data_IF_302422355018
#
_entry.id   IF_302422355018
#
_cell.length_a   1.000
_cell.length_b   1.000
_cell.length_c   1.000
_cell.angle_alpha   90.00
_cell.angle_beta   90.00
_cell.angle_gamma   90.00
#
_symmetry.space_group_name_H-M   'P 1'
#
loop_
_entity.id
_entity.type
_entity.pdbx_description
1 polymer ?
#
# COMPACT_ATOMS: atom_id res chain seq x y z
N UNK A 1 -32.46 24.81 -41.50
CA UNK A 1 -33.73 23.85 -41.93
C UNK A 1 -34.63 23.88 -41.09
N UNK A 2 -35.20 24.42 -40.21
CA UNK A 2 -36.63 24.87 -39.52
C UNK A 2 -37.29 25.53 -40.52
N UNK A 3 -36.48 26.76 -40.84
CA UNK A 3 -38.10 27.32 -41.93
C UNK A 3 -38.14 26.61 -43.66
N UNK A 4 -37.33 25.94 -43.86
CA UNK A 4 -37.83 25.34 -45.01
C UNK A 4 -38.54 24.20 -44.57
N UNK A 5 -38.77 23.73 -43.28
CA UNK A 5 -40.12 22.81 -43.23
C UNK A 5 -41.35 23.73 -42.79
N UNK A 6 -41.15 24.73 -42.11
CA UNK A 6 -42.50 25.86 -41.84
C UNK A 6 -43.22 25.49 -43.41
N UNK A 7 -42.28 26.42 -44.36
CA UNK A 7 -42.94 26.95 -45.54
C UNK A 7 -43.00 26.09 -46.50
N UNK A 8 -42.85 24.34 -46.33
CA UNK A 8 -42.97 23.22 -46.60
C UNK A 8 -44.62 23.02 -46.39
N UNK A 9 -44.76 23.02 -44.97
CA UNK A 9 -46.46 22.43 -44.54
C UNK A 9 -47.11 23.53 -44.81
N UNK A 10 -46.66 25.09 -44.40
CA UNK A 10 -48.04 26.31 -44.89
C UNK A 10 -48.33 26.30 -46.02
N UNK A 11 -47.30 25.57 -47.65
CA UNK A 11 -48.01 25.46 -48.76
C UNK A 11 -49.13 24.34 -48.82
N UNK A 12 -48.48 23.18 -48.12
CA UNK A 12 -49.42 21.88 -48.17
C UNK A 12 -50.89 22.40 -47.70
N UNK A 13 -50.71 22.73 -46.67
CA UNK A 13 -51.77 22.47 -45.31
C UNK A 13 -52.14 24.29 -45.32
N UNK A 14 -52.03 24.96 -45.76
CA UNK A 14 -52.45 26.31 -46.37
C UNK A 14 -53.38 26.96 -44.45
N UNK A 15 -52.56 26.51 -43.44
CA UNK A 15 -52.84 27.00 -42.34
C UNK A 15 -51.52 27.01 -41.75
N UNK A 16 -51.69 28.22 -41.23
CA UNK A 16 -50.76 28.95 -40.21
C UNK A 16 -50.41 28.26 -38.57
N UNK A 17 -51.19 27.68 -38.06
CA UNK A 17 -51.49 27.12 -37.08
C UNK A 17 -50.86 25.95 -37.01
N UNK A 18 -51.42 24.96 -37.65
CA UNK A 18 -51.15 23.47 -37.84
C UNK A 18 -49.46 23.38 -38.57
N UNK A 19 -49.39 24.56 -39.65
CA UNK A 19 -47.88 24.46 -39.56
C UNK A 19 -46.86 24.44 -38.69
N UNK A 20 -47.32 25.79 -37.89
CA UNK A 20 -46.37 25.95 -36.69
C UNK A 20 -46.28 24.72 -36.08
N UNK A 21 -47.25 24.09 -35.11
CA UNK A 21 -47.68 22.94 -34.06
C UNK A 21 -46.52 21.77 -35.11
N UNK A 22 -46.66 21.88 -36.12
CA UNK A 22 -45.97 20.59 -36.73
C UNK A 22 -44.09 20.83 -36.92
N UNK A 23 -44.03 22.05 -36.96
CA UNK A 23 -42.62 22.21 -36.82
C UNK A 23 -41.85 22.29 -35.49
N UNK A 24 -42.85 23.07 -34.70
CA UNK A 24 -42.31 22.87 -32.95
C UNK A 24 -42.15 21.52 -32.34
N UNK A 25 -43.04 20.33 -33.44
CA UNK A 25 -43.01 19.08 -32.74
C UNK A 25 -42.10 19.00 -33.20
N UNK A 26 -41.20 18.75 -34.39
CA UNK A 26 -40.18 18.69 -35.26
C UNK A 26 -38.48 19.17 -34.20
N UNK A 27 -39.09 19.83 -33.99
CA UNK A 27 -37.95 21.11 -32.95
C UNK A 27 -37.75 20.32 -31.96
N UNK A 28 -38.68 20.29 -31.06
CA UNK A 28 -38.66 19.49 -30.29
C UNK A 28 -38.45 18.30 -29.94
N UNK A 29 -38.59 17.12 -30.71
CA UNK A 29 -37.90 15.81 -31.33
C UNK A 29 -36.59 15.73 -31.38
N UNK A 30 -35.99 16.76 -32.49
CA UNK A 30 -35.05 17.23 -32.92
C UNK A 30 -34.01 17.86 -31.40
N UNK A 31 -34.70 18.03 -30.72
CA UNK A 31 -33.78 18.66 -29.24
C UNK A 31 -33.23 17.46 -28.22
N UNK A 32 -31.83 17.48 -28.59
CA UNK A 32 -30.79 16.36 -27.90
C UNK A 32 -31.42 16.47 -26.14
N UNK A 33 -32.08 17.11 -25.69
CA UNK A 33 -32.56 16.85 -24.40
C UNK A 33 -32.80 16.05 -23.30
N UNK A 34 -33.38 14.60 -24.13
CA UNK A 34 -32.91 13.55 -23.49
C UNK A 34 -31.80 12.56 -23.78
N UNK A 35 -30.81 12.92 -24.72
CA UNK A 35 -29.84 12.59 -25.16
C UNK A 35 -28.63 13.20 -24.38
N UNK A 36 -29.05 14.47 -24.20
CA UNK A 36 -27.68 15.58 -23.36
C UNK A 36 -28.59 15.28 -21.55
N UNK A 37 -29.38 14.90 -21.09
CA UNK A 37 -29.38 14.76 -19.61
C UNK A 37 -29.05 13.19 -19.43
N UNK A 38 -29.33 11.87 -20.07
CA UNK A 38 -28.73 10.30 -20.08
C UNK A 38 -27.37 10.64 -19.50
N UNK A 39 -26.31 11.24 -20.21
CA UNK A 39 -25.07 10.72 -19.81
C UNK A 39 -24.80 11.22 -18.35
N UNK A 40 -25.18 12.95 -18.36
CA UNK A 40 -24.75 13.17 -16.97
C UNK A 40 -25.57 12.58 -16.07
N UNK A 41 -26.62 12.25 -16.33
CA UNK A 41 -27.73 11.30 -14.93
C UNK A 41 -26.43 9.93 -14.78
N UNK A 42 -26.37 9.06 -15.94
CA UNK A 42 -25.36 7.81 -15.88
C UNK A 42 -24.15 8.30 -15.03
N UNK A 43 -23.50 9.45 -15.17
CA UNK A 43 -22.34 9.55 -14.59
C UNK A 43 -22.10 10.57 -12.99
N UNK A 44 -23.62 10.82 -12.77
CA UNK A 44 -24.14 11.43 -11.54
C UNK A 44 -24.63 9.80 -10.35
N UNK A 45 -24.85 9.29 -11.13
CA UNK A 45 -25.32 7.76 -10.47
C UNK A 45 -24.22 7.04 -10.45
N UNK A 46 -23.60 6.99 -11.31
CA UNK A 46 -22.19 5.67 -11.19
C UNK A 46 -21.18 6.36 -10.46
N UNK A 47 -21.03 7.77 -10.45
CA UNK A 47 -20.47 8.37 -9.31
C UNK A 47 -20.66 8.37 -8.02
N UNK A 48 -21.99 8.51 -7.70
CA UNK A 48 -22.70 8.62 -6.34
C UNK A 48 -22.49 6.94 -5.63
N UNK A 49 -22.34 6.12 -6.73
CA UNK A 49 -22.67 4.97 -6.49
C UNK A 49 -21.29 4.40 -5.66
N UNK A 50 -20.03 4.58 -6.95
CA UNK A 50 -18.62 4.59 -6.47
C UNK A 50 -18.29 5.55 -4.92
N UNK A 51 -18.92 6.78 -4.74
CA UNK A 51 -18.49 7.29 -3.09
C UNK A 51 -19.11 6.44 -2.49
N UNK A 52 -20.09 6.34 -2.39
CA UNK A 52 -20.64 5.31 -1.24
C UNK A 52 -20.38 4.17 -0.91
N UNK A 53 -19.32 4.00 -1.61
CA UNK A 53 -18.10 2.58 -1.03
C UNK A 53 -16.85 3.03 -1.04
N UNK A 54 -16.48 4.22 -1.13
CA UNK A 54 -15.49 4.68 -0.61
C UNK A 54 -14.56 4.97 -2.24
N UNK A 55 -14.90 4.80 -3.03
CA UNK A 55 -14.33 5.20 -4.54
C UNK A 55 -14.69 6.54 -5.01
N UNK A 56 -13.70 7.37 -4.98
CA UNK A 56 -13.71 8.34 -5.66
C UNK A 56 -13.12 8.67 -7.05
N UNK A 57 -14.34 9.17 -7.74
CA UNK A 57 -14.09 9.26 -9.08
C UNK A 57 -14.09 10.74 -9.62
N UNK A 58 -12.67 10.89 -10.25
CA UNK A 58 -12.63 12.46 -10.67
C UNK A 58 -13.02 13.04 -11.76
N UNK A 59 -13.08 12.43 -12.10
CA UNK A 59 -13.84 12.67 -13.66
C UNK A 59 -14.44 11.91 -14.35
N UNK A 60 -15.98 12.02 -15.35
CA UNK A 60 -16.59 11.41 -16.02
C UNK A 60 -15.53 10.18 -16.59
N UNK A 61 -14.74 11.26 -17.38
CA UNK A 61 -13.85 10.19 -18.58
C UNK A 61 -13.47 8.96 -17.97
N UNK A 62 -12.85 9.18 -16.51
CA UNK A 62 -12.44 8.25 -15.74
C UNK A 62 -12.95 7.06 -15.63
N UNK A 63 -14.26 7.62 -15.15
CA UNK A 63 -15.41 6.46 -15.34
C UNK A 63 -15.55 5.90 -16.75
N UNK A 64 -15.75 6.63 -17.67
CA UNK A 64 -15.88 6.13 -19.06
C UNK A 64 -14.77 5.09 -19.24
N UNK A 65 -13.88 5.66 -19.48
CA UNK A 65 -12.20 4.54 -19.14
C UNK A 65 -12.45 3.51 -18.55
N UNK A 66 -12.72 3.31 -17.40
CA UNK A 66 -12.21 1.87 -16.11
C UNK A 66 -13.30 0.81 -17.27
N UNK A 67 -13.75 0.80 -18.19
CA UNK A 67 -14.35 -0.76 -18.51
C UNK A 67 -13.53 -0.74 -19.00
N UNK A 68 -12.28 0.07 -19.95
CA UNK A 68 -11.71 -0.94 -21.06
C UNK A 68 -10.10 -1.29 -20.28
N UNK A 69 -9.95 -1.07 -19.12
CA UNK A 69 -9.09 -1.24 -18.33
C UNK A 69 -8.92 -3.16 -18.57
N UNK A 70 -7.44 -3.50 -18.66
CA UNK A 70 -7.36 -5.05 -18.81
C UNK A 70 -6.44 -5.38 -17.95
N UNK A 71 -5.64 -4.49 -17.81
CA UNK A 71 -4.02 -5.02 -16.87
C UNK A 71 -4.66 -3.31 -15.22
N UNK A 72 -4.56 -4.44 -14.14
CA UNK A 72 -4.04 -3.58 -13.15
C UNK A 72 -2.77 -3.73 -12.13
N UNK A 73 -2.10 -2.57 -12.12
CA UNK A 73 -0.91 -2.71 -11.18
C UNK A 73 -1.00 -2.13 -10.05
N UNK A 74 -1.05 -2.66 -8.86
CA UNK A 74 -1.17 -2.45 -7.55
C UNK A 74 0.15 -2.23 -6.74
N UNK A 75 0.65 -1.42 -5.88
CA UNK A 75 1.29 -0.69 -5.21
C UNK A 75 0.80 -1.74 -3.86
N UNK A 76 2.08 -2.61 -3.69
CA UNK A 76 2.06 -3.28 -2.60
C UNK A 76 2.08 -2.53 -1.00
N UNK A 77 2.71 -1.63 -1.09
CA UNK A 77 2.92 -1.24 0.87
C UNK A 77 2.09 -0.47 0.95
N UNK A 78 0.91 -0.47 1.67
CA UNK A 78 0.08 0.57 2.40
C UNK A 78 -1.49 0.53 0.96
N UNK A 79 -1.12 -0.08 0.72
CA UNK A 79 -2.02 -0.46 -0.63
C UNK A 79 -2.98 -2.05 -0.67
N UNK A 80 -2.00 -3.08 -1.04
CA UNK A 80 -2.51 -4.44 -0.66
C UNK A 80 -2.25 -4.93 0.63
N UNK A 81 -1.21 -4.39 1.65
CA UNK A 81 -1.06 -4.56 2.65
C UNK A 81 -1.28 -3.46 3.36
N UNK A 82 -1.27 -3.37 4.91
CA UNK A 82 -1.97 -2.07 5.80
C UNK A 82 -0.66 -1.64 5.63
N UNK A 83 0.60 -1.39 5.26
CA UNK A 83 1.49 -0.78 5.73
C UNK A 83 1.91 -0.51 6.61
N UNK A 84 2.22 -1.60 7.70
CA UNK A 84 2.43 -1.93 9.03
C UNK A 84 3.13 -3.16 8.87
N UNK A 85 4.96 -3.02 9.14
CA UNK A 85 5.64 -4.39 9.19
C UNK A 85 5.15 -4.89 10.85
N UNK A 86 5.31 -6.54 10.87
CA UNK A 86 5.28 -7.12 11.66
C UNK A 86 6.31 -8.18 11.82
N UNK A 87 6.58 -9.04 12.53
CA UNK A 87 7.54 -9.85 13.05
C UNK A 87 6.70 -11.30 12.18
N UNK A 88 7.19 -11.58 11.60
CA UNK A 88 6.33 -12.75 10.86
C UNK A 88 7.39 -14.72 11.59
N UNK A 89 8.77 -14.19 11.65
CA UNK A 89 9.03 -15.65 12.09
C UNK A 89 10.17 -15.30 12.73
N UNK A 90 10.90 -16.07 13.63
CA UNK A 90 12.15 -15.89 14.66
C UNK A 90 13.30 -17.32 14.35
N UNK A 91 13.93 -16.88 14.08
CA UNK A 91 14.82 -18.37 13.88
C UNK A 91 15.80 -18.08 14.98
N UNK A 92 16.65 -18.83 16.26
CA UNK A 92 17.51 -18.42 16.84
C UNK A 92 18.76 -19.64 16.47
N UNK A 93 19.92 -18.77 16.93
CA UNK A 93 21.52 -19.67 16.38
C UNK A 93 20.88 -21.20 17.93
N UNK A 94 22.15 -22.04 17.21
CA UNK A 94 22.23 -22.92 18.90
C UNK A 94 22.48 -22.69 19.90
N UNK A 95 21.57 -23.02 20.95
CA UNK A 95 21.78 -22.40 22.28
C UNK A 95 21.22 -21.19 23.37
N UNK A 96 20.68 -20.70 21.88
CA UNK A 96 19.79 -19.17 22.20
C UNK A 96 18.68 -19.76 22.12
N UNK A 97 17.62 -19.06 23.79
CA UNK A 97 16.49 -18.87 23.46
C UNK A 97 15.25 -18.52 22.88
N UNK A 98 14.46 -18.63 21.72
CA UNK A 98 13.53 -17.24 21.48
C UNK A 98 13.66 -16.03 22.65
N UNK A 99 13.40 -15.89 23.42
CA UNK A 99 13.28 -14.76 24.86
C UNK A 99 14.55 -14.45 24.97
N UNK A 100 15.73 -15.09 24.47
CA UNK A 100 16.83 -14.25 24.54
C UNK A 100 16.97 -13.11 23.69
N UNK A 101 16.63 -13.80 22.32
CA UNK A 101 16.73 -13.01 20.83
C UNK A 101 15.95 -12.05 20.99
N UNK A 102 14.69 -12.20 21.24
CA UNK A 102 13.65 -10.70 21.68
C UNK A 102 14.01 -10.10 22.20
N UNK A 103 14.32 -10.83 23.68
CA UNK A 103 15.03 -9.47 24.46
C UNK A 103 16.17 -8.87 24.24
N UNK A 104 17.38 -9.30 23.47
CA UNK A 104 18.06 -8.53 22.63
C UNK A 104 17.97 -7.82 21.80
N UNK A 105 17.06 -8.14 21.05
CA UNK A 105 16.91 -7.12 19.37
C UNK A 105 15.48 -6.22 19.93
N UNK A 106 14.70 -6.72 20.83
CA UNK A 106 13.91 -5.12 21.22
C UNK A 106 14.70 -3.99 22.09
N UNK A 107 15.37 -4.74 23.03
CA UNK A 107 16.21 -3.99 23.85
C UNK A 107 17.31 -2.57 22.62
N UNK A 108 17.81 -3.22 21.60
CA UNK A 108 18.62 -2.57 20.49
C UNK A 108 17.98 -1.88 19.62
N UNK A 109 16.98 -2.48 19.30
CA UNK A 109 15.77 -1.34 19.08
C UNK A 109 15.08 -0.55 19.46
N UNK A 110 14.84 -0.61 20.74
CA UNK A 110 13.86 0.37 21.63
C UNK A 110 13.90 2.14 20.91
N UNK A 111 15.48 2.27 20.78
CA UNK A 111 16.00 3.93 20.37
C UNK A 111 15.86 3.94 18.83
N UNK A 112 15.28 3.10 18.12
CA UNK A 112 15.33 3.49 16.68
C UNK A 112 13.58 3.49 16.45
N UNK A 113 13.54 4.93 15.21
CA UNK A 113 12.28 5.23 15.06
C UNK A 113 12.20 4.42 13.64
N UNK A 114 12.98 3.47 13.09
CA UNK A 114 12.73 3.04 11.96
C UNK A 114 11.22 1.63 12.28
N UNK A 115 10.55 1.57 11.17
CA UNK A 115 9.52 1.01 11.14
C UNK A 115 9.28 -0.29 11.92
N UNK A 116 10.32 -1.16 11.14
CA UNK A 116 10.68 -2.45 11.82
C UNK A 116 11.08 -2.66 13.18
N UNK A 117 12.21 -1.46 13.63
CA UNK A 117 12.18 -1.88 14.76
C UNK A 117 11.11 -1.42 15.59
N UNK A 118 10.16 -0.48 15.59
CA UNK A 118 8.80 -0.63 16.39
C UNK A 118 7.72 -1.90 16.24
N UNK A 119 7.97 -2.42 15.22
CA UNK A 119 7.17 -3.59 15.51
C UNK A 119 8.05 -4.73 16.13
N UNK A 120 9.38 -4.78 16.00
CA UNK A 120 10.45 -5.49 16.64
C UNK A 120 9.86 -5.37 18.33
N UNK A 121 9.58 -4.09 18.67
CA UNK A 121 9.38 -3.55 20.29
C UNK A 121 8.19 -4.12 20.39
N UNK A 122 7.38 -3.70 19.60
CA UNK A 122 5.83 -4.20 19.64
C UNK A 122 5.68 -5.53 19.98
N UNK A 123 5.92 -6.50 19.41
CA UNK A 123 5.88 -7.83 19.21
C UNK A 123 6.75 -8.73 20.36
N UNK A 124 8.29 -7.86 20.84
CA UNK A 124 8.41 -8.29 22.20
C UNK A 124 7.16 -7.85 23.68
N UNK A 125 6.83 -6.86 23.53
CA UNK A 125 5.83 -6.41 24.62
C UNK A 125 4.52 -7.02 24.53
N UNK A 126 4.01 -7.21 23.50
CA UNK A 126 2.58 -8.28 23.35
C UNK A 126 3.59 -10.07 24.01
N UNK A 127 4.29 -10.17 24.07
CA UNK A 127 5.01 -11.51 24.23
C UNK A 127 4.97 -11.41 26.32
N UNK A 128 5.47 -10.21 26.56
CA UNK A 128 5.85 -9.77 27.98
C UNK A 128 7.50 -9.90 27.77
N UNK A 129 8.16 -9.54 27.05
CA UNK A 129 9.20 -9.58 27.15
C UNK A 129 10.04 -8.22 27.70
N UNK A 130 10.75 -8.51 28.66
CA UNK A 130 11.19 -7.08 29.38
C UNK A 130 12.60 -6.87 28.39
N UNK A 131 12.66 -5.44 28.22
CA UNK A 131 14.23 -5.10 27.54
C UNK A 131 15.12 -4.80 28.43
N UNK A 132 16.53 -4.77 28.36
CA UNK A 132 17.16 -3.87 28.91
C UNK A 132 17.59 -2.79 28.76
N UNK A 133 18.90 -2.01 29.46
CA UNK A 133 18.86 -0.69 29.03
C UNK A 133 20.11 -0.81 27.81
N UNK A 134 20.13 0.04 27.06
CA UNK A 134 21.44 0.29 26.06
C UNK A 134 21.95 1.74 26.13
N UNK A 135 23.02 1.79 25.82
CA UNK A 135 23.66 2.80 25.54
C UNK A 135 24.91 3.11 24.12
N UNK A 136 24.90 4.49 24.26
CA UNK A 136 26.12 4.22 22.69
C UNK A 136 25.36 3.90 21.60
N UNK A 137 23.96 4.22 21.10
CA UNK A 137 23.02 3.75 20.25
C UNK A 137 23.78 4.31 19.14
N UNK A 138 23.92 3.64 17.87
CA UNK A 138 24.62 4.16 16.38
C UNK A 138 23.82 3.45 15.30
N UNK A 139 23.07 4.51 14.36
CA UNK A 139 22.58 4.44 13.37
C UNK A 139 23.68 4.06 11.96
N UNK A 140 23.72 3.03 11.73
CA UNK A 140 24.57 2.78 10.32
C UNK A 140 23.48 2.65 9.14
N UNK A 141 23.73 3.94 8.48
CA UNK A 141 22.71 4.01 7.14
C UNK A 141 22.68 2.94 6.44
N UNK A 142 21.95 2.38 5.98
CA UNK A 142 22.11 1.06 5.01
C UNK A 142 22.46 -0.16 5.16
N UNK A 143 22.50 -0.12 6.78
CA UNK A 143 23.36 -1.40 7.32
C UNK A 143 22.46 -1.45 8.42
N UNK A 144 22.16 -1.26 9.18
CA UNK A 144 21.73 -0.92 10.80
C UNK A 144 21.92 -0.68 11.94
N UNK A 145 21.85 -1.22 12.61
CA UNK A 145 22.25 -0.23 14.12
C UNK A 145 23.50 -1.01 15.23
N UNK A 146 24.00 -0.16 15.73
CA UNK A 146 24.78 -0.90 16.74
C UNK A 146 24.39 -0.38 17.98
N UNK A 147 24.47 -0.68 19.04
CA UNK A 147 24.12 -0.39 20.57
C UNK A 147 25.07 -1.46 21.54
N UNK A 148 25.62 -0.56 22.79
CA UNK A 148 25.97 -1.29 24.09
C UNK A 148 24.85 -1.67 25.06
N UNK A 149 25.29 -2.97 25.55
CA UNK A 149 24.10 -3.93 26.52
C UNK A 149 25.10 -4.19 27.54
N UNK A 150 25.36 -3.21 28.69
CA UNK A 150 25.94 -3.20 29.68
C UNK A 150 27.27 -3.57 29.39
N UNK A 151 28.60 -4.52 29.07
CA UNK A 151 28.96 -4.85 28.47
C UNK A 151 29.84 -5.57 27.21
N UNK A 152 28.55 -5.94 26.84
CA UNK A 152 28.15 -6.54 25.13
C UNK A 152 27.93 -5.38 24.07
N UNK A 153 28.68 -5.52 23.10
CA UNK A 153 28.48 -4.64 21.50
C UNK A 153 26.55 -5.66 21.13
N UNK A 154 25.97 -5.17 20.33
CA UNK A 154 24.94 -5.67 19.88
C UNK A 154 24.75 -5.15 18.47
N UNK A 155 24.87 -6.20 17.51
CA UNK A 155 24.83 -5.24 16.00
C UNK A 155 23.13 -5.81 15.66
N UNK A 156 22.43 -4.99 15.33
CA UNK A 156 21.00 -5.30 14.29
C UNK A 156 20.96 -4.83 13.11
N UNK A 157 20.61 -5.60 12.21
CA UNK A 157 20.95 -5.44 10.53
C UNK A 157 20.86 -6.49 9.52
N UNK A 158 21.25 -5.91 8.29
CA UNK A 158 21.07 -6.74 7.12
C UNK A 158 22.53 -7.68 7.18
N UNK A 159 22.57 -8.38 6.26
CA UNK A 159 23.82 -9.50 5.85
C UNK A 159 24.95 -8.74 5.84
N UNK A 160 24.75 -7.50 4.98
CA UNK A 160 26.01 -7.37 4.36
C UNK A 160 26.76 -6.23 6.00
N UNK A 161 25.29 -5.90 6.96
CA UNK A 161 26.58 -5.65 8.49
C UNK A 161 26.95 -6.29 9.05
N UNK A 162 26.95 -7.74 9.30
CA UNK A 162 27.68 -8.67 9.81
C UNK A 162 28.60 -9.25 9.43
N UNK A 163 28.82 -9.36 7.70
CA UNK A 163 29.89 -8.92 7.07
C UNK A 163 30.90 -8.09 7.29
N UNK A 164 30.62 -6.89 7.10
CA UNK A 164 31.55 -6.05 7.49
C UNK A 164 32.10 -6.20 8.68
N UNK A 165 31.33 -6.84 9.76
CA UNK A 165 32.14 -6.59 11.35
C UNK A 165 32.62 -8.21 11.10
N UNK A 166 32.73 -9.21 10.32
CA UNK A 166 33.16 -10.51 9.90
C UNK A 166 32.48 -11.40 10.99
N UNK A 167 31.33 -11.30 11.08
CA UNK A 167 30.25 -11.74 11.42
C UNK A 167 30.05 -13.26 10.52
N UNK A 168 29.77 -14.60 11.08
CA UNK A 168 29.81 -15.82 9.80
C UNK A 168 28.05 -16.02 10.14
N UNK A 169 27.58 -15.50 8.77
CA UNK A 169 26.17 -15.48 8.46
C UNK A 169 26.06 -17.19 7.76
N UNK A 170 26.49 -17.77 7.39
CA UNK A 170 26.82 -18.89 6.81
C UNK A 170 25.32 -20.25 7.40
N UNK A 171 25.18 -20.24 8.25
CA UNK A 171 24.41 -21.35 9.37
C UNK A 171 22.72 -20.46 8.66
N UNK A 172 22.71 -19.64 8.38
CA UNK A 172 21.50 -18.90 8.50
C UNK A 172 20.73 -18.30 6.40
N UNK A 173 21.94 -18.56 5.94
CA UNK A 173 21.58 -17.96 4.77
C UNK A 173 20.73 -18.51 3.87
N UNK A 174 20.37 -19.68 3.90
CA UNK A 174 19.12 -20.56 3.31
C UNK A 174 17.99 -19.82 3.61
N UNK A 175 17.52 -20.03 5.37
CA UNK A 175 16.67 -19.20 5.71
C UNK A 175 16.42 -18.23 5.39
N UNK A 176 17.63 -17.06 5.46
CA UNK A 176 17.55 -15.55 5.03
C UNK A 176 16.90 -15.52 3.46
N UNK A 177 17.35 -16.86 3.04
CA UNK A 177 17.41 -16.73 0.85
C UNK A 177 15.43 -17.03 0.95
N UNK A 178 15.44 -17.48 1.60
CA UNK A 178 13.89 -18.53 1.60
C UNK A 178 13.11 -17.03 1.91
N UNK A 179 12.39 -16.47 3.41
CA UNK A 179 12.94 -15.22 3.63
C UNK A 179 12.30 -14.45 2.49
N UNK A 180 13.35 -13.89 2.36
CA UNK A 180 13.30 -13.14 0.91
C UNK A 180 12.58 -12.94 -0.27
N UNK A 181 12.53 -14.49 -0.69
CA UNK A 181 11.66 -15.08 -1.72
C UNK A 181 10.25 -14.96 -1.41
N UNK A 182 9.87 -14.85 -0.34
CA UNK A 182 8.46 -15.04 0.19
C UNK A 182 8.06 -12.89 0.61
N UNK A 183 8.89 -12.40 0.15
CA UNK A 183 9.04 -11.09 0.53
C UNK A 183 9.05 -10.49 2.20
N UNK A 184 9.86 -11.37 2.63
CA UNK A 184 10.05 -10.73 4.40
C UNK A 184 11.20 -10.55 3.85
N UNK A 185 11.51 -9.39 5.05
CA UNK A 185 12.75 -8.79 5.65
C UNK A 185 13.54 -9.34 6.47
N UNK A 186 14.66 -10.24 6.30
CA UNK A 186 14.98 -11.15 7.18
C UNK A 186 16.33 -9.71 8.19
N UNK A 187 16.20 -9.21 9.46
CA UNK A 187 17.10 -8.91 10.03
C UNK A 187 18.10 -9.55 10.82
N UNK A 188 19.42 -9.60 10.63
CA UNK A 188 20.21 -10.47 11.34
C UNK A 188 20.49 -9.71 12.97
N UNK A 189 20.66 -10.68 14.12
CA UNK A 189 20.90 -10.09 15.33
C UNK A 189 22.55 -10.54 16.12
N UNK A 190 23.40 -10.03 16.51
CA UNK A 190 24.92 -10.36 16.89
C UNK A 190 25.26 -9.97 18.29
N UNK A 191 25.58 -10.57 19.14
CA UNK A 191 26.70 -9.85 20.44
C UNK A 191 27.87 -10.58 20.63
N UNK A 192 28.73 -9.39 20.43
CA UNK A 192 30.31 -9.62 20.47
C UNK A 192 30.38 -10.68 19.71
N UNK A 193 30.72 -10.28 18.41
CA UNK A 193 30.78 -11.05 17.36
C UNK A 193 30.36 -12.61 17.15
N UNK A 194 29.29 -12.81 17.63
CA UNK A 194 28.18 -13.88 17.38
C UNK A 194 27.40 -13.93 17.11
N UNK A 195 26.80 -14.57 16.43
CA UNK A 195 25.20 -14.52 15.15
C UNK A 195 24.29 -14.94 16.38
N UNK A 196 23.12 -14.73 17.00
CA UNK A 196 22.55 -15.05 17.96
C UNK A 196 20.96 -15.49 17.23
N UNK A 197 20.92 -14.79 16.10
CA UNK A 197 19.81 -15.43 15.34
C UNK A 197 18.71 -14.52 14.11
N UNK A 198 17.85 -14.41 13.53
CA UNK A 198 17.30 -13.82 12.85
C UNK A 198 16.09 -13.67 12.80
N UNK A 199 15.67 -12.23 12.63
CA UNK A 199 14.16 -11.93 12.50
C UNK A 199 13.28 -11.77 11.84
N UNK A 200 12.76 -11.94 10.93
CA UNK A 200 11.83 -11.59 9.50
C UNK A 200 10.57 -11.16 10.18
N UNK A 201 10.61 -9.74 8.86
CA UNK A 201 9.28 -8.85 9.08
C UNK A 201 8.71 -8.98 7.78
N UNK A 202 7.61 -8.62 7.86
CA UNK A 202 7.09 -8.45 6.46
C UNK A 202 5.70 -7.62 7.21
N UNK A 203 5.16 -7.24 6.05
CA UNK A 203 4.00 -5.84 5.54
C UNK A 203 2.82 -6.49 5.24
N UNK A 204 1.85 -7.09 6.40
CA UNK A 204 0.63 -7.51 6.30
C UNK A 204 -0.41 -7.15 5.78
#
# INVERSE_FOLDING_TARGET
MVQRRVITWMIIRKDLGTALELAISVLVISCPCALGLATPTAIMVGTGKGASNGILIKSAESLETAHRIDTVVLDKTGTVTEGKPSVTDVITAENISHNELLTIAASAEKMSEHPLSVAIVSYAENKNINTVNTSDFEAIPGRGIRVKADKSVILAGNAQMMTDNNIDISSFSFHADKMAQQGKTPLYFARDNKLLGIIALADT
#
